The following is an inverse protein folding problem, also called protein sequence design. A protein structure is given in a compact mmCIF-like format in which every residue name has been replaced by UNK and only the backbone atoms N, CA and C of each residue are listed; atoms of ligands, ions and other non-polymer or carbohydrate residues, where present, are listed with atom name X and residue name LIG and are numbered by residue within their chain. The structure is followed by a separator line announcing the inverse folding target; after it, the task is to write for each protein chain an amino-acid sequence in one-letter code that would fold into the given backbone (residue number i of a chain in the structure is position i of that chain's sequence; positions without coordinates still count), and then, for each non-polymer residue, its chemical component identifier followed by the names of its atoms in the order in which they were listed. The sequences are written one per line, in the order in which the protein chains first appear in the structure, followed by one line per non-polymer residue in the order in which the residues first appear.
data_IF_537467725659
#
_entry.id   IF_537467725659
#
_cell.length_a   1.000
_cell.length_b   1.000
_cell.length_c   1.000
_cell.angle_alpha   90.00
_cell.angle_beta   90.00
_cell.angle_gamma   90.00
#
_symmetry.space_group_name_H-M   'P 1'
#
loop_
_entity.id
_entity.type
_entity.pdbx_description
1 polymer ?
#
# COMPACT_ATOMS: atom_id res chain seq x y z
N UNK A 1 24.89 1.62 -8.41
CA UNK A 1 24.89 0.43 -8.33
C UNK A 1 22.75 0.04 -8.44
N UNK A 2 21.87 1.10 -8.95
CA UNK A 2 20.81 1.30 -9.10
C UNK A 2 20.41 0.32 -10.06
N UNK A 3 21.03 -0.09 -11.16
CA UNK A 3 20.94 -1.22 -12.50
C UNK A 3 20.82 -2.16 -12.28
N UNK A 4 21.73 -2.35 -11.09
CA UNK A 4 21.74 -3.38 -10.27
C UNK A 4 20.41 -4.15 -9.55
N UNK A 5 19.79 -3.29 -8.70
CA UNK A 5 18.72 -3.86 -8.29
C UNK A 5 18.06 -3.86 -9.08
N UNK A 6 17.53 -3.07 -10.02
CA UNK A 6 16.06 -2.99 -11.06
C UNK A 6 16.40 -4.43 -11.93
N UNK A 7 17.35 -4.93 -11.97
CA UNK A 7 17.88 -6.16 -12.60
C UNK A 7 17.28 -7.28 -11.71
N UNK A 8 17.46 -7.27 -10.56
CA UNK A 8 17.34 -8.25 -9.82
C UNK A 8 16.22 -8.55 -9.04
N UNK A 9 15.42 -7.21 -8.98
CA UNK A 9 13.75 -7.23 -8.57
C UNK A 9 13.22 -7.88 -9.91
N UNK A 10 13.79 -7.27 -11.03
CA UNK A 10 12.80 -8.25 -12.34
C UNK A 10 13.18 -9.57 -12.23
N UNK A 11 14.53 -9.88 -11.74
CA UNK A 11 14.54 -11.88 -11.87
C UNK A 11 13.92 -12.23 -10.81
N UNK A 12 13.64 -11.81 -9.39
CA UNK A 12 12.99 -12.42 -8.49
C UNK A 12 11.40 -12.31 -9.14
N UNK A 13 11.08 -10.95 -9.77
CA UNK A 13 9.34 -11.26 -10.04
C UNK A 13 9.15 -12.68 -11.18
N UNK A 14 10.08 -12.80 -12.25
CA UNK A 14 10.32 -13.56 -13.48
C UNK A 14 9.87 -14.78 -12.54
N UNK A 15 10.98 -15.21 -11.82
CA UNK A 15 11.18 -16.59 -10.73
C UNK A 15 9.56 -16.58 -10.26
N UNK A 16 9.26 -15.84 -9.23
CA UNK A 16 7.66 -16.23 -8.74
C UNK A 16 6.57 -16.38 -9.85
N UNK A 17 6.80 -15.32 -10.80
CA UNK A 17 5.57 -15.59 -12.00
C UNK A 17 6.04 -17.12 -12.36
N UNK A 18 6.84 -17.24 -12.92
CA UNK A 18 6.67 -18.97 -13.22
C UNK A 18 6.96 -20.11 -12.03
N UNK A 19 6.72 -19.40 -10.81
CA UNK A 19 6.34 -20.35 -9.21
C UNK A 19 4.81 -20.93 -9.67
N UNK A 20 3.79 -19.59 -9.91
CA UNK A 20 2.88 -18.83 -9.97
C UNK A 20 2.12 -20.44 -11.34
N UNK A 21 3.08 -20.08 -12.31
CA UNK A 21 2.43 -20.99 -13.84
C UNK A 21 2.68 -22.26 -13.63
N UNK A 22 3.62 -23.24 -12.99
CA UNK A 22 3.79 -24.04 -13.20
C UNK A 22 2.99 -24.77 -12.07
N UNK A 23 2.59 -23.98 -10.90
CA UNK A 23 1.61 -24.57 -10.22
C UNK A 23 0.18 -25.06 -10.95
N UNK A 24 -0.33 -24.34 -11.66
CA UNK A 24 -1.67 -24.25 -12.67
C UNK A 24 -1.12 -25.56 -13.31
N UNK A 25 -0.23 -26.00 -14.26
CA UNK A 25 0.10 -26.66 -15.19
C UNK A 25 0.23 -28.13 -14.32
N UNK A 26 0.96 -28.02 -13.10
CA UNK A 26 0.75 -29.50 -12.44
C UNK A 26 -0.85 -29.77 -12.04
N UNK A 27 -2.01 -29.39 -12.14
CA UNK A 27 -3.19 -30.03 -11.90
C UNK A 27 -3.47 -30.76 -12.79
N UNK A 28 -3.77 -32.12 -12.18
CA UNK A 28 -4.30 -33.33 -13.15
C UNK A 28 -5.76 -33.11 -13.97
N UNK A 29 -5.46 -33.28 -15.31
CA UNK A 29 -6.45 -33.22 -16.09
C UNK A 29 -7.60 -34.35 -15.58
N UNK A 30 -9.22 -34.48 -15.73
CA UNK A 30 -9.78 -35.27 -15.79
C UNK A 30 -9.70 -36.42 -17.49
N UNK A 31 -9.48 -37.23 -17.05
CA UNK A 31 -8.73 -38.82 -18.10
C UNK A 31 -10.19 -39.49 -18.13
N UNK A 32 -11.03 -39.39 -17.15
CA UNK A 32 -12.07 -40.41 -17.03
C UNK A 32 -13.32 -39.21 -16.84
N UNK A 33 -14.29 -39.80 -17.92
CA UNK A 33 -15.83 -39.01 -17.43
C UNK A 33 -16.59 -39.83 -16.35
N UNK A 34 -16.67 -39.13 -15.70
CA UNK A 34 -17.65 -39.83 -13.85
C UNK A 34 -17.16 -38.29 -12.98
N UNK A 35 -18.22 -38.32 -12.76
CA UNK A 35 -18.79 -37.73 -11.53
C UNK A 35 -17.48 -37.36 -10.47
N UNK A 36 -16.83 -39.20 -9.81
CA UNK A 36 -16.12 -38.78 -8.75
C UNK A 36 -14.60 -37.71 -9.64
N UNK A 37 -14.84 -37.57 -10.71
CA UNK A 37 -13.19 -37.11 -11.12
C UNK A 37 -13.38 -35.94 -11.08
N UNK A 38 -14.83 -35.13 -11.63
CA UNK A 38 -14.61 -34.43 -11.30
C UNK A 38 -14.50 -33.29 -9.72
N UNK A 39 -15.24 -33.95 -8.81
CA UNK A 39 -15.06 -33.71 -7.38
C UNK A 39 -13.33 -33.48 -7.31
N UNK A 40 -12.65 -34.41 -7.35
CA UNK A 40 -11.09 -35.05 -7.38
C UNK A 40 -10.49 -33.31 -7.77
N UNK A 41 -10.86 -33.22 -9.27
CA UNK A 41 -10.09 -32.27 -9.78
C UNK A 41 -10.72 -30.74 -9.10
N UNK A 42 -12.26 -30.42 -7.95
CA UNK A 42 -12.15 -29.23 -7.97
C UNK A 42 -11.62 -29.29 -6.45
N UNK A 43 -11.24 -30.17 -6.15
CA UNK A 43 -10.15 -30.13 -4.53
C UNK A 43 -8.42 -29.55 -5.15
N UNK A 44 -8.37 -30.62 -5.72
CA UNK A 44 -6.67 -29.75 -6.59
C UNK A 44 -7.18 -28.84 -6.77
N UNK A 45 -7.62 -28.03 -7.74
CA UNK A 45 -7.86 -26.41 -7.70
C UNK A 45 -8.38 -25.66 -6.81
N UNK A 46 -9.15 -26.40 -5.68
CA UNK A 46 -8.90 -25.50 -4.34
C UNK A 46 -7.57 -25.57 -3.57
N UNK A 47 -6.79 -26.54 -3.63
CA UNK A 47 -5.53 -27.00 -3.08
C UNK A 47 -4.17 -25.54 -3.44
N UNK A 48 -4.88 -25.29 -5.31
CA UNK A 48 -4.30 -24.80 -5.84
C UNK A 48 -4.12 -23.46 -5.49
N UNK A 49 -5.52 -22.73 -5.26
CA UNK A 49 -6.01 -21.61 -4.66
C UNK A 49 -5.13 -20.79 -3.55
N UNK A 50 -5.12 -22.16 -2.32
CA UNK A 50 -4.26 -22.33 -1.19
C UNK A 50 -2.79 -21.63 -1.97
N UNK A 51 -2.12 -22.64 -2.19
CA UNK A 51 -0.50 -22.22 -3.16
C UNK A 51 -0.75 -20.63 -3.77
N UNK A 52 -1.39 -20.55 -4.83
CA UNK A 52 -1.58 -19.83 -5.70
C UNK A 52 -1.74 -18.19 -4.38
N UNK A 53 -2.74 -17.95 -3.69
CA UNK A 53 -2.48 -17.09 -2.47
C UNK A 53 -1.42 -16.74 -1.68
N UNK A 54 -0.90 -17.66 -1.12
CA UNK A 54 0.32 -18.13 -0.42
C UNK A 54 1.30 -17.19 -1.04
N UNK A 55 2.03 -17.93 -2.32
CA UNK A 55 2.83 -17.09 -2.85
C UNK A 55 2.49 -16.07 -3.39
N UNK A 56 1.38 -15.81 -3.79
CA UNK A 56 0.90 -13.84 -3.96
C UNK A 56 1.32 -12.77 -2.76
N UNK A 57 0.95 -13.27 -1.75
CA UNK A 57 1.19 -12.59 -0.57
C UNK A 57 2.73 -12.64 -0.51
N UNK A 58 3.42 -13.86 -0.72
CA UNK A 58 4.73 -13.45 -0.55
C UNK A 58 5.80 -12.73 -1.65
N UNK A 59 4.76 -12.53 -3.11
CA UNK A 59 5.82 -11.86 -3.86
C UNK A 59 4.83 -10.11 -3.20
N UNK A 60 4.12 -10.06 -2.77
CA UNK A 60 3.81 -8.57 -2.15
C UNK A 60 4.83 -8.30 -1.47
N UNK A 61 5.00 -9.29 -0.31
CA UNK A 61 5.76 -8.75 1.22
C UNK A 61 7.00 -8.81 0.36
N UNK A 62 7.61 -9.49 -0.89
CA UNK A 62 8.92 -9.05 -1.19
C UNK A 62 8.93 -7.96 -2.02
N UNK A 63 8.37 -7.62 -2.91
CA UNK A 63 7.94 -6.01 -3.17
C UNK A 63 8.11 -5.07 -2.63
N UNK A 64 7.35 -5.28 -1.70
CA UNK A 64 7.04 -3.95 -0.46
C UNK A 64 8.09 -3.56 0.35
N UNK A 65 9.09 -4.72 0.77
CA UNK A 65 10.25 -4.90 1.68
C UNK A 65 11.69 -3.88 0.66
N UNK A 66 11.73 -4.79 -0.82
CA UNK A 66 12.31 -3.91 -2.21
C UNK A 66 12.24 -2.67 -2.40
N UNK A 67 11.19 -2.67 -1.83
CA UNK A 67 10.64 -0.41 -2.39
C UNK A 67 11.49 0.04 -1.13
N UNK A 68 12.25 -0.43 0.17
CA UNK A 68 12.21 0.00 0.78
C UNK A 68 13.99 0.46 0.71
N UNK A 69 14.86 -0.27 -0.55
CA UNK A 69 15.88 -0.24 -0.85
C UNK A 69 16.21 0.71 -2.01
N UNK A 70 17.54 1.27 -2.09
CA UNK A 70 17.70 2.16 -3.56
C UNK A 70 19.01 1.14 -3.76
N UNK A 71 19.98 0.19 -3.11
CA UNK A 71 20.78 -0.50 -3.23
C UNK A 71 20.71 -1.90 -3.08
N UNK A 72 21.33 -2.56 -3.80
CA UNK A 72 21.49 -3.98 -3.37
C UNK A 72 22.58 -4.22 -3.06
N UNK A 73 22.79 -4.78 -2.03
CA UNK A 73 24.15 -5.67 -1.19
C UNK A 73 24.12 -6.97 -0.86
N UNK A 74 25.40 -7.52 -1.35
CA UNK A 74 25.64 -9.15 -1.98
C UNK A 74 24.89 -10.04 -0.39
N UNK A 75 25.09 -9.65 0.65
CA UNK A 75 24.05 -10.07 2.04
C UNK A 75 22.71 -10.31 1.54
N UNK A 76 22.07 -9.68 1.24
CA UNK A 76 20.72 -9.11 0.43
C UNK A 76 20.43 -10.27 -0.67
N UNK A 77 21.61 -9.81 -1.66
CA UNK A 77 21.66 -11.10 -3.14
C UNK A 77 21.00 -12.56 -2.54
N UNK A 78 22.19 -12.87 -1.50
CA UNK A 78 22.55 -14.44 -0.93
C UNK A 78 20.76 -14.95 -0.22
N UNK A 79 20.57 -14.17 0.65
CA UNK A 79 18.97 -14.22 1.30
C UNK A 79 18.33 -14.47 0.23
N UNK A 80 18.23 -13.43 -0.96
CA UNK A 80 17.22 -13.25 -1.84
C UNK A 80 17.11 -14.46 -2.68
N UNK A 81 18.16 -14.87 -3.24
CA UNK A 81 18.67 -16.18 -4.00
C UNK A 81 17.40 -17.50 -3.19
N UNK A 82 18.07 -17.61 -1.89
CA UNK A 82 18.20 -18.71 -0.86
C UNK A 82 16.52 -18.82 -0.84
N UNK A 83 15.91 -17.22 -0.28
CA UNK A 83 14.37 -17.74 -0.54
C UNK A 83 14.29 -17.67 -1.77
N UNK A 84 14.24 -17.20 -2.74
CA UNK A 84 13.54 -17.98 -3.94
C UNK A 84 13.70 -19.32 -4.62
N UNK A 85 14.96 -19.77 -4.24
CA UNK A 85 15.08 -21.46 -4.08
C UNK A 85 14.10 -22.16 -3.26
N UNK A 86 13.55 -21.79 -1.95
CA UNK A 86 12.76 -22.40 -1.15
C UNK A 86 11.12 -22.23 -1.50
N UNK A 87 11.09 -21.25 -2.09
CA UNK A 87 9.63 -20.83 -2.32
C UNK A 87 9.82 -21.26 -3.79
N UNK A 88 10.70 -21.32 -4.89
CA UNK A 88 9.94 -22.78 -5.71
C UNK A 88 10.05 -24.42 -5.04
N UNK A 89 10.22 -24.26 -4.39
CA UNK A 89 9.18 -25.94 -4.06
C UNK A 89 8.10 -26.08 -3.88
N UNK A 90 7.38 -24.80 -3.68
CA UNK A 90 5.70 -24.77 -3.15
C UNK A 90 5.10 -25.71 -4.50
N UNK A 91 5.29 -25.96 -5.53
CA UNK A 91 4.59 -26.37 -6.73
C UNK A 91 4.86 -27.78 -6.23
N UNK A 92 6.00 -28.49 -5.83
CA UNK A 92 6.15 -29.70 -5.61
C UNK A 92 5.40 -30.37 -4.29
N UNK A 93 5.04 -29.52 -3.65
CA UNK A 93 4.72 -29.63 -2.17
C UNK A 93 3.36 -29.64 -2.24
N UNK A 94 2.73 -28.16 -3.22
CA UNK A 94 1.29 -28.20 -3.66
C UNK A 94 0.69 -29.73 -4.12
N UNK A 95 1.07 -29.96 -5.17
CA UNK A 95 1.28 -31.33 -6.28
C UNK A 95 0.76 -32.94 -5.11
N UNK A 96 2.12 -32.94 -4.27
CA UNK A 96 1.78 -33.85 -3.12
C UNK A 96 0.71 -33.71 -2.78
N UNK A 97 0.56 -32.45 -2.18
CA UNK A 97 -0.82 -32.42 -0.96
C UNK A 97 -2.05 -32.57 -1.84
N UNK A 98 -2.04 -31.71 -3.09
CA UNK A 98 -3.12 -32.06 -4.21
C UNK A 98 -4.03 -33.53 -4.50
N UNK A 99 -2.58 -34.59 -4.89
CA UNK A 99 -2.35 -35.91 -5.45
C UNK A 99 -3.25 -37.03 -4.08
N UNK A 100 -2.85 -36.91 -2.94
CA UNK A 100 -2.95 -37.51 -1.44
C UNK A 100 -2.98 -36.55 -0.76
N UNK A 101 -3.93 -36.02 -0.24
CA UNK A 101 -4.18 -35.51 1.45
C UNK A 101 -4.28 -36.61 2.14
N UNK A 102 -3.06 -36.60 3.14
CA UNK A 102 -2.42 -36.98 3.68
C UNK A 102 -1.88 -36.34 4.87
N UNK A 103 -2.09 -36.81 6.50
CA UNK A 103 -1.24 -35.78 7.34
C UNK A 103 0.30 -35.74 6.98
N UNK A 104 0.81 -36.50 6.20
CA UNK A 104 2.27 -36.11 6.05
C UNK A 104 2.44 -35.13 4.98
N UNK A 105 1.74 -35.42 3.82
CA UNK A 105 1.47 -34.35 2.69
C UNK A 105 1.69 -32.76 3.14
N UNK A 106 0.88 -33.20 3.91
CA UNK A 106 -0.30 -31.96 4.68
C UNK A 106 0.53 -30.82 6.10
N UNK A 107 0.84 -31.69 6.36
CA UNK A 107 2.33 -31.53 7.32
C UNK A 107 3.49 -30.63 6.58
N UNK A 108 3.95 -31.42 5.63
CA UNK A 108 5.04 -31.61 4.80
C UNK A 108 5.07 -29.66 4.18
N UNK A 109 3.68 -29.54 3.12
CA UNK A 109 3.60 -28.50 3.02
C UNK A 109 3.47 -27.28 3.76
N UNK A 110 2.61 -27.46 5.50
CA UNK A 110 2.42 -26.46 6.12
C UNK A 110 4.39 -26.00 7.16
N UNK A 111 4.98 -27.06 6.84
CA UNK A 111 6.78 -27.05 6.96
C UNK A 111 7.77 -25.82 6.51
N UNK A 112 7.06 -26.26 4.80
CA UNK A 112 7.48 -25.63 4.15
C UNK A 112 7.18 -24.34 3.56
N UNK A 113 6.01 -24.08 4.30
CA UNK A 113 5.57 -22.45 4.13
C UNK A 113 6.17 -21.87 5.50
N UNK A 114 6.25 -22.21 6.35
CA UNK A 114 7.04 -21.75 7.75
C UNK A 114 8.57 -21.48 7.31
N UNK A 115 8.99 -22.50 6.82
CA UNK A 115 10.31 -21.96 6.17
C UNK A 115 9.91 -21.37 5.57
N UNK A 116 9.73 -21.11 4.20
CA UNK A 116 9.93 -19.84 3.17
C UNK A 116 9.17 -18.47 4.23
N UNK A 117 8.38 -18.52 5.14
CA UNK A 117 8.04 -17.31 6.11
C UNK A 117 9.28 -17.35 7.27
N UNK A 118 10.28 -17.97 7.71
CA UNK A 118 11.34 -17.77 8.02
C UNK A 118 12.02 -16.90 7.46
N UNK A 119 12.78 -17.38 6.37
CA UNK A 119 13.59 -17.05 5.69
C UNK A 119 13.42 -15.44 5.01
N UNK A 120 12.31 -15.77 4.95
CA UNK A 120 11.26 -14.28 4.43
C UNK A 120 11.85 -13.14 5.56
N UNK A 121 11.23 -13.66 6.55
CA UNK A 121 11.55 -12.57 7.88
C UNK A 121 12.98 -12.16 7.90
N UNK A 122 14.06 -13.02 8.06
CA UNK A 122 15.47 -12.83 8.38
C UNK A 122 15.65 -11.97 6.93
N UNK A 123 15.17 -12.38 5.94
CA UNK A 123 15.69 -11.03 4.60
C UNK A 123 15.12 -9.63 4.44
N UNK A 124 13.54 -9.84 5.38
CA UNK A 124 12.92 -8.53 5.67
C UNK A 124 13.49 -7.68 6.48
N UNK A 125 14.05 -8.53 8.08
CA UNK A 125 15.04 -7.50 9.31
C UNK A 125 16.59 -7.48 8.85
N UNK A 126 16.90 -8.28 7.41
CA UNK A 126 18.11 -7.60 6.79
C UNK A 126 18.44 -6.24 6.10
N UNK A 127 16.83 -5.83 5.31
CA UNK A 127 16.25 -5.11 5.06
C UNK A 127 16.24 -3.66 5.75
N UNK A 128 15.36 -4.06 6.78
CA UNK A 128 15.00 -3.02 7.88
C UNK A 128 15.92 -2.22 8.58
N UNK A 129 16.97 -3.16 8.66
CA UNK A 129 18.46 -2.86 10.07
C UNK A 129 19.17 -2.16 9.16
N UNK A 130 19.48 -2.60 7.16
CA UNK A 130 20.32 -1.91 6.43
C UNK A 130 19.83 -0.21 6.24
N UNK A 131 18.56 0.12 5.94
CA UNK A 131 17.95 1.40 6.40
C UNK A 131 17.77 2.07 7.06
N UNK A 132 17.30 1.67 8.10
CA UNK A 132 16.66 2.35 9.45
C UNK A 132 17.64 1.90 10.43
N UNK A 133 17.93 3.01 11.15
CA UNK A 133 18.51 2.61 12.81
C UNK A 133 17.46 3.45 14.25
N UNK A 134 16.28 4.19 13.91
CA UNK A 134 15.33 4.54 14.32
C UNK A 134 14.20 3.01 14.56
N UNK A 135 14.20 2.45 15.63
CA UNK A 135 13.10 1.39 16.06
C UNK A 135 11.83 1.66 15.60
N UNK A 136 11.07 3.08 16.03
CA UNK A 136 9.94 3.40 15.27
C UNK A 136 9.69 3.57 14.08
N UNK A 137 10.84 3.44 13.37
CA UNK A 137 10.69 3.72 11.76
C UNK A 137 11.05 2.42 11.61
N UNK A 138 11.58 1.46 11.71
CA UNK A 138 11.81 -0.05 11.55
C UNK A 138 10.25 -0.33 11.84
N UNK A 139 9.80 -0.63 12.90
CA UNK A 139 8.36 -0.75 13.54
C UNK A 139 7.03 -0.28 12.39
N UNK A 140 7.21 0.91 11.94
CA UNK A 140 6.33 1.38 11.06
C UNK A 140 6.73 0.24 9.43
N UNK A 141 7.86 0.14 9.09
CA UNK A 141 8.23 -0.47 8.05
C UNK A 141 7.86 -2.54 7.71
N UNK A 142 8.26 -2.98 8.98
CA UNK A 142 7.49 -4.21 9.93
C UNK A 142 6.17 -4.09 9.61
N UNK A 143 5.46 -3.17 10.04
CA UNK A 143 3.89 -3.63 10.08
C UNK A 143 3.45 -2.49 7.95
N UNK A 144 4.52 -2.18 7.45
CA UNK A 144 3.83 -2.02 5.88
C UNK A 144 4.12 -3.49 5.52
N UNK A 145 5.23 -3.90 5.65
CA UNK A 145 5.40 -5.36 4.83
C UNK A 145 4.62 -6.62 5.48
N UNK A 146 4.29 -6.02 7.18
CA UNK A 146 3.41 -7.81 7.63
C UNK A 146 2.06 -8.00 7.29
N UNK A 147 1.29 -6.31 7.95
CA UNK A 147 0.37 -5.90 8.52
C UNK A 147 0.38 -6.07 9.82
N UNK A 148 -0.73 -5.22 10.05
CA UNK A 148 -0.74 -5.11 11.71
C UNK A 148 -0.74 -6.12 12.90
N UNK A 149 -0.93 -7.49 11.95
CA UNK A 149 -1.18 -8.42 12.67
C UNK A 149 -0.60 -9.40 12.51
N UNK A 150 1.11 -9.42 12.63
CA UNK A 150 2.21 -10.04 12.05
C UNK A 150 2.93 -10.90 13.04
N UNK A 151 2.29 -10.75 14.75
CA UNK A 151 3.09 -11.14 15.82
C UNK A 151 2.23 -12.12 15.90
N UNK A 152 1.26 -12.51 15.77
CA UNK A 152 0.28 -14.04 15.16
C UNK A 152 0.76 -15.04 14.12
N UNK A 153 1.24 -14.43 13.31
CA UNK A 153 1.45 -14.85 12.11
C UNK A 153 2.59 -16.72 12.30
N UNK A 154 3.45 -16.54 12.95
CA UNK A 154 4.16 -17.50 13.61
C UNK A 154 2.75 -18.78 14.20
N UNK A 155 2.77 -18.01 15.77
CA UNK A 155 1.90 -19.33 16.18
C UNK A 155 1.09 -19.58 15.44
N UNK A 156 0.07 -19.02 14.43
CA UNK A 156 -1.31 -19.71 13.51
C UNK A 156 -0.33 -20.77 12.82
N UNK A 157 0.84 -20.62 11.83
CA UNK A 157 1.30 -21.32 11.48
C UNK A 157 1.96 -22.83 11.91
N UNK A 158 2.23 -22.45 12.85
CA UNK A 158 2.85 -23.73 14.30
C UNK A 158 1.46 -24.39 14.23
N UNK A 159 0.12 -23.98 15.05
CA UNK A 159 -0.79 -24.34 15.25
C UNK A 159 -1.36 -25.19 13.83
N UNK A 160 -1.40 -24.79 12.97
CA UNK A 160 -1.81 -25.10 11.54
C UNK A 160 -1.07 -26.70 11.18
N UNK A 161 -0.01 -26.68 11.37
CA UNK A 161 1.36 -27.77 11.62
C UNK A 161 0.75 -29.32 12.56
N UNK A 162 0.61 -28.69 13.62
CA UNK A 162 -0.30 -29.54 14.51
C UNK A 162 -1.02 -30.05 14.29
N UNK A 163 -2.75 -28.71 13.77
CA UNK A 163 -3.94 -29.07 13.13
C UNK A 163 -3.73 -30.60 12.36
N UNK A 164 -2.24 -30.61 11.33
CA UNK A 164 -2.73 -31.01 10.15
C UNK A 164 -2.13 -32.63 10.71
N UNK A 165 -1.37 -32.81 11.68
CA UNK A 165 -0.94 -34.21 12.55
C UNK A 165 -2.17 -34.88 13.00
N UNK A 166 -3.14 -34.18 13.26
CA UNK A 166 -4.73 -35.36 13.65
C UNK A 166 -5.55 -35.19 12.77
N UNK A 167 -5.63 -33.96 11.96
CA UNK A 167 -7.18 -33.37 11.11
C UNK A 167 -6.27 -32.71 9.89
N UNK A 168 -5.93 -33.40 8.96
CA UNK A 168 -5.16 -32.54 7.51
C UNK A 168 -6.24 -32.22 6.83
N UNK A 169 -7.81 -33.03 6.89
CA UNK A 169 -8.87 -31.85 6.15
C UNK A 169 -9.09 -30.25 6.72
N UNK A 170 -8.78 -30.42 7.89
CA UNK A 170 -9.25 -29.27 8.72
C UNK A 170 -8.26 -28.57 8.53
N UNK A 171 -6.93 -29.05 8.29
CA UNK A 171 -5.91 -28.09 8.08
C UNK A 171 -5.92 -27.24 6.64
N UNK A 172 -6.21 -28.17 5.77
CA UNK A 172 -6.52 -27.24 4.05
C UNK A 172 -7.34 -26.10 4.88
N UNK A 173 -9.05 -26.55 5.15
CA UNK A 173 -9.13 -24.95 5.56
C UNK A 173 -8.50 -24.34 6.54
N UNK A 174 -7.97 -24.09 7.17
CA UNK A 174 -6.73 -23.23 7.54
C UNK A 174 -5.57 -22.50 6.87
N UNK A 175 -5.11 -23.26 6.13
CA UNK A 175 -3.82 -22.97 5.40
C UNK A 175 -4.61 -22.11 3.77
N UNK A 176 -6.26 -22.29 3.73
CA UNK A 176 -6.78 -21.47 2.97
C UNK A 176 -7.12 -20.49 3.54
N UNK A 177 -7.93 -20.08 4.79
CA UNK A 177 -8.61 -19.03 5.08
C UNK A 177 -7.47 -17.96 5.36
N UNK A 178 -6.62 -18.66 6.11
CA UNK A 178 -5.43 -17.89 6.49
C UNK A 178 -4.89 -16.65 5.56
N UNK A 179 -4.20 -17.10 4.23
CA UNK A 179 -3.36 -16.32 3.40
C UNK A 179 -4.48 -15.37 2.73
N UNK A 180 -5.92 -15.59 2.24
CA UNK A 180 -7.20 -15.00 2.12
C UNK A 180 -7.57 -13.52 3.21
N UNK A 181 -7.35 -14.46 4.28
CA UNK A 181 -7.64 -13.48 5.43
C UNK A 181 -7.02 -12.22 5.35
N UNK A 182 -5.49 -12.81 5.35
CA UNK A 182 -4.32 -11.90 5.24
C UNK A 182 -4.52 -10.78 4.23
N UNK A 183 -4.57 -11.76 2.90
CA UNK A 183 -4.73 -10.83 1.96
C UNK A 183 -5.98 -9.23 1.72
N UNK A 184 -6.80 -10.01 2.48
CA UNK A 184 -8.10 -9.03 2.28
C UNK A 184 -7.84 -7.81 3.61
N UNK A 185 -7.12 -8.70 4.94
CA UNK A 185 -7.07 -7.40 5.97
C UNK A 185 -5.68 -6.55 5.40
N UNK A 186 -4.76 -6.95 5.18
CA UNK A 186 -3.78 -6.04 4.04
C UNK A 186 -4.09 -4.83 2.96
N UNK A 187 -5.23 -5.43 1.92
CA UNK A 187 -5.92 -4.71 1.01
C UNK A 187 -6.20 -3.16 1.45
N UNK A 188 -6.61 -3.09 2.96
CA UNK A 188 -7.50 -1.99 3.50
C UNK A 188 -6.50 -1.43 3.87
N UNK A 189 -5.40 -1.96 4.73
CA UNK A 189 -4.28 -0.75 5.24
C UNK A 189 -3.25 -0.59 4.13
N UNK A 190 -3.31 -1.28 3.39
CA UNK A 190 -2.65 -0.24 2.07
C UNK A 190 -3.17 0.74 1.16
N UNK A 191 -4.55 0.50 0.99
CA UNK A 191 -5.90 2.08 0.20
C UNK A 191 -5.22 3.14 1.83
N UNK A 192 -4.68 2.80 2.90
CA UNK A 192 -5.08 4.35 3.73
C UNK A 192 -3.36 4.43 3.43
N UNK A 193 -2.22 3.72 3.07
CA UNK A 193 -1.08 4.69 2.87
C UNK A 193 -1.09 5.34 1.23
N UNK A 194 -1.51 4.58 0.53
CA UNK A 194 -1.93 5.50 -0.93
C UNK A 194 -3.24 6.88 -0.47
N UNK A 195 -4.04 6.90 0.08
CA UNK A 195 -4.96 8.00 0.65
C UNK A 195 -4.11 8.78 1.15
N UNK A 196 -3.24 8.53 2.83
CA UNK A 196 -2.15 9.41 3.26
C UNK A 196 -1.43 10.08 2.58
N UNK A 197 -0.73 9.33 1.34
CA UNK A 197 0.54 9.74 0.41
C UNK A 197 -0.16 10.63 -0.44
N UNK A 198 -1.91 10.44 -0.36
CA UNK A 198 -2.29 11.96 -1.33
C UNK A 198 -2.57 13.04 -0.75
N UNK A 199 -2.66 12.70 1.15
CA UNK A 199 -2.66 14.08 1.85
C UNK A 199 -1.51 15.10 1.80
N UNK A 200 -1.80 16.54 2.15
CA UNK A 200 -0.85 17.56 2.37
C UNK A 200 0.49 17.20 3.15
N UNK A 201 1.76 17.66 2.68
CA UNK A 201 2.54 17.10 3.52
C UNK A 201 2.25 17.68 5.32
N UNK A 202 1.90 18.35 6.17
CA UNK A 202 1.54 18.73 7.22
C UNK A 202 0.73 17.96 7.86
N UNK A 203 -0.25 17.17 6.87
CA UNK A 203 -1.29 15.74 7.74
C UNK A 203 -1.00 14.48 7.38
N UNK A 204 0.06 14.27 6.73
CA UNK A 204 0.68 13.35 6.87
C UNK A 204 1.72 12.76 8.42
N UNK A 205 2.50 13.91 8.59
CA UNK A 205 3.00 14.43 9.93
C UNK A 205 1.89 13.80 11.13
N UNK A 206 0.93 14.61 11.39
CA UNK A 206 -0.32 14.06 12.37
C UNK A 206 -0.80 12.80 12.07
N UNK A 207 -0.63 11.80 10.85
CA UNK A 207 -1.26 10.62 10.83
C UNK A 207 -0.27 9.83 11.72
N UNK A 208 1.19 10.21 11.64
CA UNK A 208 2.27 9.72 12.49
C UNK A 208 2.18 9.62 13.73
N UNK A 209 1.48 9.92 14.32
CA UNK A 209 0.88 10.50 15.98
C UNK A 209 -0.39 9.73 16.06
N UNK A 210 -1.38 9.28 15.17
CA UNK A 210 -2.98 8.51 15.53
C UNK A 210 -2.24 7.00 16.29
N UNK A 211 -3.17 7.36 17.70
CA UNK A 211 -3.55 5.61 18.22
C UNK A 211 -4.01 4.95 17.31
N UNK A 212 -4.36 3.92 17.20
CA UNK A 212 -5.25 2.91 16.81
C UNK A 212 -7.11 3.16 16.76
N UNK A 213 -6.75 3.89 17.51
CA UNK A 213 -8.53 4.22 17.55
C UNK A 213 -8.80 5.19 16.64
N UNK A 214 -8.11 6.44 16.28
CA UNK A 214 -7.61 7.61 15.67
C UNK A 214 -7.96 7.06 14.51
N UNK A 215 -7.28 6.50 14.27
CA UNK A 215 -7.01 5.84 13.09
C UNK A 215 -8.13 5.08 12.33
N UNK A 216 -8.95 4.32 13.26
CA UNK A 216 -10.18 3.51 12.62
C UNK A 216 -11.05 4.85 12.32
N UNK A 217 -11.13 5.71 13.52
CA UNK A 217 -12.08 7.30 13.10
C UNK A 217 -12.42 7.71 11.79
N UNK A 218 -10.55 8.13 11.70
CA UNK A 218 -10.18 8.79 10.39
C UNK A 218 -10.44 8.06 9.20
N UNK A 219 -10.24 6.48 9.22
CA UNK A 219 -11.41 5.71 8.31
C UNK A 219 -12.52 5.72 8.06
N UNK A 220 -13.14 5.90 9.02
CA UNK A 220 -14.78 6.17 8.93
C UNK A 220 -15.09 7.56 8.70
N UNK A 221 -14.42 8.30 8.63
CA UNK A 221 -14.58 9.97 8.11
C UNK A 221 -14.39 10.37 6.84
N UNK A 222 -12.64 9.36 6.22
CA UNK A 222 -12.56 9.17 4.91
C UNK A 222 -13.78 8.58 4.05
N UNK A 223 -13.74 7.27 4.20
CA UNK A 223 -14.83 6.49 3.38
C UNK A 223 -16.19 7.29 3.31
N UNK A 224 -16.84 8.01 4.72
CA UNK A 224 -17.85 8.81 4.34
C UNK A 224 -17.98 9.96 3.06
N UNK A 225 -16.85 10.89 3.33
CA UNK A 225 -16.47 12.14 2.26
C UNK A 225 -16.06 11.54 0.99
N UNK A 226 -15.87 9.85 0.38
CA UNK A 226 -15.62 9.65 -0.61
C UNK A 226 -17.20 9.26 -0.91
N UNK A 227 -17.94 8.47 -0.23
CA UNK A 227 -19.27 8.30 -0.66
C UNK A 227 -19.77 9.52 -0.75
N UNK A 228 -19.06 10.40 -0.26
CA UNK A 228 -20.81 11.80 0.07
C UNK A 228 -20.49 12.60 -1.62
N UNK A 229 -19.04 12.34 -1.76
CA UNK A 229 -17.94 13.00 -2.90
C UNK A 229 -18.82 12.15 -4.19
N UNK A 230 -19.16 10.71 -4.15
CA UNK A 230 -19.39 10.13 -5.07
C UNK A 230 -20.90 10.23 -5.28
N UNK A 231 -21.72 10.66 -4.48
CA UNK A 231 -23.12 11.10 -4.46
C UNK A 231 -23.31 12.07 -4.69
N UNK A 232 -22.14 13.08 -4.86
CA UNK A 232 -22.95 14.79 -5.28
C UNK A 232 -22.39 14.71 -6.63
N UNK A 233 -21.00 13.96 -6.92
CA UNK A 233 -20.73 13.66 -8.34
C UNK A 233 -21.82 13.09 -9.77
N UNK A 234 -22.61 12.24 -8.79
CA UNK A 234 -23.80 11.37 -9.07
C UNK A 234 -25.02 12.51 -9.60
N UNK A 235 -25.01 13.12 -8.31
CA UNK A 235 -26.59 14.01 -8.14
C UNK A 235 -25.73 15.25 -9.88
N UNK A 236 -24.50 15.44 -9.56
CA UNK A 236 -24.18 15.93 -10.64
C UNK A 236 -24.26 15.94 -12.10
N UNK A 237 -24.11 14.56 -12.26
CA UNK A 237 -24.36 13.92 -13.51
C UNK A 237 -25.89 13.82 -13.74
N UNK A 238 -26.63 13.46 -13.25
CA UNK A 238 -28.26 13.05 -13.14
C UNK A 238 -28.43 14.64 -13.63
N UNK A 239 -27.79 15.57 -13.19
CA UNK A 239 -28.51 16.84 -13.29
C UNK A 239 -28.24 17.75 -14.84
N UNK A 240 -26.96 16.88 -15.15
CA UNK A 240 -26.57 16.90 -16.29
C UNK A 240 -27.60 16.57 -18.06
N UNK A 241 -28.19 15.45 -17.32
CA UNK A 241 -29.16 14.21 -18.02
C UNK A 241 -30.19 15.27 -18.25
N UNK A 242 -30.65 16.10 -18.13
CA UNK A 242 -32.05 16.87 -17.95
C UNK A 242 -31.67 18.24 -19.23
N UNK A 243 -30.96 18.13 -19.83
CA UNK A 243 -31.12 19.08 -21.13
C UNK A 243 -31.01 17.97 -22.46
N UNK A 244 -31.81 18.16 -23.63
CA UNK A 244 -31.60 17.23 -24.97
C UNK A 244 -30.83 18.35 -25.48
N UNK A 245 -29.48 17.85 -25.61
CA UNK A 245 -28.79 18.07 -26.62
C UNK A 245 -28.31 17.60 -27.81
N UNK A 246 -28.33 17.17 -28.89
CA UNK A 246 -28.34 16.77 -30.27
C UNK A 246 -26.67 16.70 -30.75
N UNK A 247 -26.28 15.38 -31.12
CA UNK A 247 -24.71 15.19 -31.22
C UNK A 247 -24.16 16.34 -31.94
N UNK A 248 -23.08 17.03 -31.72
CA UNK A 248 -22.08 17.84 -32.53
C UNK A 248 -20.82 17.27 -32.15
N UNK A 249 -19.69 17.41 -33.22
CA UNK A 249 -18.79 16.92 -33.36
C UNK A 249 -17.57 17.15 -31.85
N UNK A 250 -16.78 16.46 -32.02
CA UNK A 250 -15.68 16.63 -30.87
C UNK A 250 -15.42 18.00 -31.22
N UNK A 251 -14.95 18.68 -30.10
CA UNK A 251 -14.49 20.31 -29.82
C UNK A 251 -12.88 20.09 -30.49
N UNK A 252 -12.48 21.06 -31.44
CA UNK A 252 -11.09 20.95 -31.54
C UNK A 252 -10.22 21.50 -30.65
N UNK A 253 -9.08 21.14 -30.72
CA UNK A 253 -8.18 21.92 -29.26
C UNK A 253 -8.52 23.18 -29.72
N UNK A 254 -8.51 24.09 -28.21
CA UNK A 254 -8.27 25.41 -28.50
C UNK A 254 -7.14 25.90 -28.93
N UNK A 255 -7.15 26.82 -29.95
CA UNK A 255 -5.50 27.58 -30.12
C UNK A 255 -4.75 28.11 -29.10
N UNK A 256 -3.68 27.42 -29.55
CA UNK A 256 -2.10 28.02 -28.43
C UNK A 256 -2.11 29.92 -27.82
N UNK A 257 -2.90 29.96 -27.27
CA UNK A 257 -3.12 31.80 -26.87
C UNK A 257 -1.81 32.06 -25.82
N UNK A 258 -0.84 33.00 -26.40
CA UNK A 258 0.10 33.80 -25.07
C UNK A 258 -0.12 33.64 -23.93
N UNK A 259 0.66 32.72 -23.13
CA UNK A 259 0.39 32.88 -21.77
C UNK A 259 1.27 33.60 -20.49
N UNK A 260 2.47 34.04 -21.57
CA UNK A 260 3.31 34.81 -21.06
C UNK A 260 3.08 36.27 -20.56
N UNK A 261 2.82 36.86 -19.33
CA UNK A 261 2.63 37.60 -18.23
C UNK A 261 1.55 38.27 -17.66
N UNK A 262 1.33 37.43 -17.18
CA UNK A 262 -0.64 37.51 -16.56
C UNK A 262 -0.35 37.76 -14.65
N UNK A 263 0.16 38.41 -14.53
CA UNK A 263 0.46 38.96 -12.92
C UNK A 263 -0.32 38.58 -12.21
N UNK A 264 -0.71 38.21 -10.66
CA UNK A 264 -1.38 38.31 -9.50
C UNK A 264 -2.03 39.46 -9.32
N UNK A 265 -2.79 39.69 -8.75
CA UNK A 265 -3.50 41.46 -8.25
C UNK A 265 -2.36 41.92 -7.30
N UNK A 266 -2.56 42.82 -6.96
CA UNK A 266 -1.29 43.36 -5.84
C UNK A 266 -1.72 42.83 -4.84
N UNK A 267 -2.86 43.17 -4.57
CA UNK A 267 -3.21 42.55 -2.98
C UNK A 267 -3.10 41.61 -2.53
N UNK A 268 -3.17 40.40 -3.37
CA UNK A 268 -2.47 39.10 -3.02
C UNK A 268 -1.13 38.38 -3.63
N UNK A 269 -0.47 39.36 -4.05
CA UNK A 269 0.74 38.95 -4.26
C UNK A 269 1.82 39.12 -2.92
N UNK A 270 1.32 41.08 -2.20
CA UNK A 270 1.75 41.35 -1.46
C UNK A 270 1.14 40.89 0.11
N UNK A 271 0.66 39.77 0.09
CA UNK A 271 -0.75 39.04 1.27
C UNK A 271 0.86 37.61 1.08
N UNK A 272 0.97 37.37 0.26
CA UNK A 272 1.62 35.69 -0.44
C UNK A 272 3.34 35.93 -0.14
N UNK A 273 3.77 37.22 -0.26
CA UNK A 273 4.87 37.73 0.03
C UNK A 273 5.25 37.62 2.09
N UNK A 274 4.24 38.01 2.46
CA UNK A 274 3.82 38.25 3.90
C UNK A 274 3.57 36.97 4.79
N UNK A 275 2.82 35.58 3.86
CA UNK A 275 1.68 34.98 4.57
C UNK A 275 2.80 33.81 4.53
N UNK A 276 3.38 33.18 3.22
CA UNK A 276 3.76 32.17 2.44
C UNK A 276 4.79 31.88 1.77
N UNK A 277 5.65 30.75 2.43
CA UNK A 277 7.14 30.59 1.61
C UNK A 277 7.47 30.75 0.77
N UNK A 278 8.36 31.14 -0.24
CA UNK A 278 9.03 31.22 -1.04
C UNK A 278 9.12 30.09 -2.17
N UNK A 279 8.80 28.82 -1.52
CA UNK A 279 8.68 27.51 -2.77
C UNK A 279 7.44 27.07 -2.57
N UNK A 280 6.36 27.88 -1.85
CA UNK A 280 4.85 27.31 -2.00
C UNK A 280 4.06 28.71 -2.75
N UNK A 281 4.71 29.75 -2.74
CA UNK A 281 4.52 30.69 -3.38
C UNK A 281 4.85 30.70 -5.03
N UNK A 282 5.44 30.32 -5.60
CA UNK A 282 5.81 29.91 -7.20
C UNK A 282 5.07 28.39 -7.26
N UNK A 283 4.08 27.88 -6.51
CA UNK A 283 3.24 26.91 -6.94
C UNK A 283 1.97 27.54 -6.78
N UNK A 284 1.53 28.43 -6.47
CA UNK A 284 0.31 29.13 -6.35
C UNK A 284 0.11 30.19 -7.57
N UNK A 285 1.38 30.85 -7.43
CA UNK A 285 1.41 31.55 -8.70
C UNK A 285 1.47 30.73 -10.58
N UNK A 286 1.74 29.57 -10.17
CA UNK A 286 1.64 28.79 -11.43
C UNK A 286 0.18 28.34 -12.03
N UNK A 287 -0.51 27.91 -10.76
CA UNK A 287 -1.87 27.55 -10.70
C UNK A 287 -2.62 28.91 -10.74
N UNK A 288 -2.63 30.56 -10.73
CA UNK A 288 -3.02 31.25 -10.74
C UNK A 288 -3.34 31.35 -12.11
N UNK A 289 -2.04 31.48 -12.61
CA UNK A 289 -1.70 31.80 -14.63
C UNK A 289 -2.82 30.14 -15.24
N UNK A 290 -3.48 29.23 -14.88
CA UNK A 290 -4.05 28.05 -15.38
C UNK A 290 -5.32 28.37 -14.77
N UNK A 291 -6.05 29.46 -14.16
CA UNK A 291 -7.23 29.07 -13.64
C UNK A 291 -8.26 29.75 -14.52
N UNK A 292 -9.19 29.39 -14.08
CA UNK A 292 -10.82 30.09 -15.18
C UNK A 292 -10.97 31.49 -14.68
N UNK A 293 -11.76 32.66 -15.47
CA UNK A 293 -12.08 33.59 -14.46
C UNK A 293 -13.28 33.75 -13.45
N UNK A 294 -13.68 33.14 -13.95
CA UNK A 294 -14.72 32.63 -12.35
C UNK A 294 -14.02 31.68 -11.14
N UNK A 295 -13.21 31.20 -11.53
CA UNK A 295 -12.13 30.59 -10.00
C UNK A 295 -11.78 31.74 -9.57
N UNK A 296 -10.69 32.77 -10.58
CA UNK A 296 -10.23 33.86 -9.97
C UNK A 296 -11.07 34.74 -8.95
N UNK A 297 -12.28 35.10 -9.52
CA UNK A 297 -13.39 35.94 -8.94
C UNK A 297 -13.63 35.30 -7.57
N UNK A 298 -14.21 33.89 -7.57
CA UNK A 298 -14.19 33.54 -6.12
C UNK A 298 -12.63 33.53 -4.75
N UNK A 299 -11.56 33.40 -5.96
CA UNK A 299 -10.20 33.29 -4.78
C UNK A 299 -10.01 35.06 -4.51
N UNK A 300 -10.56 35.97 -5.47
CA UNK A 300 -10.39 37.28 -5.11
C UNK A 300 -11.15 37.45 -3.88
N UNK A 301 -12.64 37.24 -3.82
CA UNK A 301 -13.46 37.38 -2.82
C UNK A 301 -12.82 36.62 -1.49
N UNK A 302 -12.62 35.40 -1.57
CA UNK A 302 -11.86 35.21 -0.40
C UNK A 302 -10.76 35.86 0.51
N UNK A 303 -9.77 36.39 0.10
CA UNK A 303 -8.91 37.08 0.12
C UNK A 303 -9.61 38.42 0.97
N UNK A 304 -10.42 39.14 0.38
CA UNK A 304 -11.23 40.46 1.00
C UNK A 304 -11.77 39.87 2.00
N UNK A 305 -12.33 38.63 2.30
CA UNK A 305 -13.01 38.29 3.36
C UNK A 305 -12.04 37.71 4.24
N UNK A 306 -10.68 37.30 4.29
CA UNK A 306 -9.40 37.03 4.91
C UNK A 306 -9.04 38.25 5.30
N UNK A 307 -8.80 39.01 4.79
CA UNK A 307 -7.91 40.54 5.38
C UNK A 307 -9.00 41.32 6.05
N UNK A 308 -10.78 41.09 6.00
CA UNK A 308 -11.47 41.49 7.13
C UNK A 308 -11.13 40.70 8.39
N UNK A 309 -11.13 39.38 8.40
CA UNK A 309 -10.98 38.76 9.82
C UNK A 309 -9.66 38.78 10.25
N UNK A 310 -8.94 39.32 9.39
CA UNK A 310 -7.51 39.46 10.52
C UNK A 310 -7.09 41.08 11.36
N UNK A 311 -7.63 41.84 10.47
CA UNK A 311 -7.94 43.31 11.15
C UNK A 311 -8.65 43.05 12.66
N UNK A 312 -9.57 41.84 13.04
CA UNK A 312 -10.30 42.12 13.94
C UNK A 312 -10.10 41.77 15.24
N UNK A 313 -8.43 40.53 14.97
CA UNK A 313 -8.06 39.74 15.82
C UNK A 313 -7.14 40.37 16.52
N UNK A 314 -7.40 40.85 17.98
CA UNK A 314 -6.06 41.08 19.08
C UNK A 314 -4.44 40.31 19.20
N UNK A 315 -3.83 41.26 18.63
CA UNK A 315 -2.28 40.17 18.67
C UNK A 315 -2.26 39.77 19.65
N UNK A 316 -1.55 38.27 19.47
CA UNK A 316 -1.31 37.22 20.29
C UNK A 316 0.07 37.87 21.71
N UNK A 317 -0.10 38.32 22.39
CA UNK A 317 1.50 38.37 23.75
C UNK A 317 2.52 37.45 22.64
N UNK A 318 3.90 37.60 22.55
CA UNK A 318 4.80 36.58 22.42
C UNK A 318 4.67 35.54 23.61
N UNK A 319 4.70 34.81 23.50
CA UNK A 319 5.49 33.54 24.94
C UNK A 319 7.00 34.05 25.43
N UNK A 320 7.09 34.50 26.12
CA UNK A 320 8.84 34.44 26.56
C UNK A 320 9.65 33.15 25.92
N UNK A 321 11.02 33.36 25.55
CA UNK A 321 11.84 32.11 25.27
C UNK A 321 12.29 31.61 26.18
N UNK A 322 12.46 30.52 26.36
CA UNK A 322 13.44 29.36 27.60
C UNK A 322 15.00 29.79 27.43
N UNK A 323 15.21 30.33 28.81
CA UNK A 323 17.03 30.31 29.16
C UNK A 323 17.83 28.97 28.12
N UNK A 324 19.01 29.64 27.86
CA UNK A 324 20.15 28.76 27.42
C UNK A 324 20.18 27.41 28.26
N UNK A 325 20.41 25.94 27.92
CA UNK A 325 20.93 24.81 28.75
C UNK A 325 22.38 25.32 29.00
N UNK A 326 22.51 25.42 30.04
CA UNK A 326 23.89 25.09 30.93
C UNK A 326 24.86 23.98 30.73
N UNK A 327 25.77 24.00 29.93
CA UNK A 327 26.93 22.73 29.23
C UNK A 327 27.36 21.92 30.61
N UNK A 328 27.51 22.24 31.87
CA UNK A 328 28.06 21.44 32.46
C UNK A 328 27.16 20.14 33.34
N UNK A 329 26.34 19.69 33.02
CA UNK A 329 25.18 18.40 33.21
C UNK A 329 25.89 17.68 32.68
N UNK A 330 26.65 16.77 32.59
CA UNK A 330 26.84 15.28 32.26
C UNK A 330 28.03 15.26 33.25
N UNK A 331 27.65 14.59 34.30
CA UNK A 331 28.81 13.29 35.09
C UNK A 331 27.75 12.17 35.38
#
# INVERSE_FOLDING_TARGET
MEKLKTRLDAFSDAIIAIIITIMVLDIPPVLRDSWPNYLKLSKSIGIFFISFIFVANMWYQHGTAFEEIDTMTYRILILDIFFLAVLSLIPLFTNMMAANTTRITVMLYGILQALVNIIFRALAKAIIHLQYTDKGAMQKVYVKIYGSVSNYMNPISLLAIVVAFFFPEVALFLYLAYPIIMFLMNSEARQQMYDVAQLPEAQQQDFTTFNADDQRAFRKAQRQIRKNAYKVAEQAAASSLKKPTTPKTPPQPAPKSDFSGRMLPEDLSKWLDQNVNPAQQRRMTERYSRSSEAQRQQLAQWVKERQKQQQGRPKRPKKPTPPPKDPDQRA
#
